data_IF_632837906025
#
_entry.id   IF_632837906025
#
_cell.length_a   1.000
_cell.length_b   1.000
_cell.length_c   1.000
_cell.angle_alpha   90.00
_cell.angle_beta   90.00
_cell.angle_gamma   90.00
#
_symmetry.space_group_name_H-M   'P 1'
#
loop_
_entity.id
_entity.type
_entity.pdbx_description
1 polymer ?
#
# COMPACT_ATOMS: atom_id res chain seq x y z
N UNK A 1 -8.01 1.00 3.59
CA UNK A 1 -6.30 0.90 4.31
C UNK A 1 -5.96 1.95 3.98
N UNK A 2 -4.85 2.38 3.06
CA UNK A 2 -4.30 3.41 2.84
C UNK A 2 -4.67 4.68 2.58
N UNK A 3 -5.99 5.22 2.05
CA UNK A 3 -6.93 5.92 1.90
C UNK A 3 -7.25 6.59 3.01
N UNK A 4 -7.58 6.09 4.18
CA UNK A 4 -7.73 5.99 5.50
C UNK A 4 -6.53 6.38 7.06
N UNK A 5 -5.72 5.17 6.01
CA UNK A 5 -4.54 5.84 7.29
C UNK A 5 -3.83 7.25 7.00
N UNK A 6 -3.84 7.27 6.06
CA UNK A 6 -3.36 8.99 5.79
C UNK A 6 -4.78 9.99 5.55
N UNK A 7 -5.68 9.67 6.04
CA UNK A 7 -7.04 10.54 5.28
C UNK A 7 -7.02 11.41 4.35
N UNK A 8 -6.62 10.85 3.47
CA UNK A 8 -6.58 11.13 1.81
C UNK A 8 -8.34 11.90 1.61
N UNK A 9 -8.16 12.93 1.16
CA UNK A 9 -9.75 13.64 0.28
C UNK A 9 -10.77 12.62 0.22
N UNK A 10 -11.50 12.31 0.76
CA UNK A 10 -12.67 11.48 0.77
C UNK A 10 -13.97 12.15 -0.04
N UNK A 11 -13.67 13.59 -0.47
CA UNK A 11 -14.35 14.10 -1.60
C UNK A 11 -13.79 13.97 -3.11
N UNK A 12 -12.43 13.54 -3.05
CA UNK A 12 -12.05 13.31 -4.35
C UNK A 12 -12.60 12.07 -5.00
N UNK A 13 -13.25 12.03 -6.47
CA UNK A 13 -13.78 11.16 -7.19
C UNK A 13 -13.15 10.13 -7.14
N UNK A 14 -11.58 10.06 -7.38
CA UNK A 14 -10.80 8.58 -7.27
C UNK A 14 -11.05 7.65 -6.05
N UNK A 15 -11.14 8.75 -5.04
CA UNK A 15 -11.03 7.85 -3.43
C UNK A 15 -12.46 7.38 -3.60
N UNK A 16 -13.51 7.64 -3.97
CA UNK A 16 -14.96 7.37 -3.66
C UNK A 16 -15.32 6.37 -4.84
N UNK A 17 -14.32 6.19 -6.03
CA UNK A 17 -14.64 4.89 -6.71
C UNK A 17 -13.97 4.03 -6.33
N UNK A 18 -12.67 4.28 -5.41
CA UNK A 18 -12.06 2.69 -4.82
C UNK A 18 -12.36 2.76 -3.79
N UNK A 19 -13.01 3.20 -3.06
CA UNK A 19 -14.05 2.94 -2.10
C UNK A 19 -15.50 1.94 -2.19
N UNK A 20 -16.19 2.51 -3.52
CA UNK A 20 -17.33 2.11 -3.83
C UNK A 20 -16.88 0.82 -4.47
N UNK A 21 -15.65 0.15 -5.22
CA UNK A 21 -15.73 -0.48 -5.51
C UNK A 21 -14.56 -1.40 -3.95
N UNK A 22 -13.80 -1.20 -3.22
CA UNK A 22 -13.90 -2.05 -2.15
C UNK A 22 -14.49 -2.36 -1.37
N UNK A 23 -15.49 -1.64 -0.80
CA UNK A 23 -16.61 -1.67 0.16
C UNK A 23 -17.25 -2.50 0.28
N UNK A 24 -17.94 -3.22 -0.95
CA UNK A 24 -19.12 -4.36 -0.53
C UNK A 24 -17.99 -5.76 0.10
N UNK A 25 -16.72 -5.62 -0.45
CA UNK A 25 -15.69 -6.69 0.11
C UNK A 25 -15.42 -6.53 1.71
N UNK A 26 -15.22 -5.26 2.05
CA UNK A 26 -14.96 -4.94 3.35
C UNK A 26 -16.15 -4.63 4.51
N UNK A 27 -17.03 -4.70 4.07
CA UNK A 27 -18.22 -4.37 4.56
C UNK A 27 -19.28 -5.84 5.51
N UNK A 28 -19.03 -7.17 5.46
CA UNK A 28 -18.96 -7.95 6.01
C UNK A 28 -18.60 -7.96 7.38
N UNK A 29 -17.19 -7.93 7.28
CA UNK A 29 -16.10 -8.33 8.24
C UNK A 29 -15.95 -7.12 9.22
N UNK A 30 -16.23 -5.79 8.60
CA UNK A 30 -16.34 -4.16 9.41
C UNK A 30 -17.70 -4.53 10.57
N UNK A 31 -18.24 -5.39 10.24
CA UNK A 31 -19.89 -5.53 10.92
C UNK A 31 -19.38 -6.24 11.83
N UNK A 32 -18.36 -6.97 11.88
CA UNK A 32 -17.56 -7.75 13.16
C UNK A 32 -16.68 -6.98 14.06
N UNK A 33 -15.74 -6.64 13.30
CA UNK A 33 -14.35 -6.16 13.87
C UNK A 33 -14.32 -4.60 14.30
N UNK A 34 -14.19 -4.02 15.76
CA UNK A 34 -14.54 -2.37 15.21
C UNK A 34 -13.25 -1.68 14.53
N UNK A 35 -13.91 -0.32 14.09
CA UNK A 35 -12.54 0.33 13.50
C UNK A 35 -11.83 0.93 15.10
N UNK A 36 -10.56 0.63 14.69
CA UNK A 36 -9.25 1.15 15.38
C UNK A 36 -8.84 2.59 14.67
N UNK A 37 -8.60 3.46 15.22
CA UNK A 37 -8.35 4.72 14.65
C UNK A 37 -8.39 5.26 13.15
N UNK A 38 -7.59 5.31 11.92
CA UNK A 38 -7.65 5.90 11.08
C UNK A 38 -7.38 4.76 9.67
N UNK A 39 -7.38 3.36 10.20
CA UNK A 39 -6.71 2.84 9.54
C UNK A 39 -7.88 1.35 9.76
N UNK A 40 -8.59 1.07 8.61
CA UNK A 40 -9.81 -0.13 8.45
C UNK A 40 -9.22 -1.45 8.96
N UNK A 41 -8.99 -1.91 9.93
CA UNK A 41 -8.68 -3.16 10.52
C UNK A 41 -9.60 -4.96 9.68
N UNK A 42 -10.49 -4.14 9.31
CA UNK A 42 -11.43 -5.09 8.61
C UNK A 42 -11.17 -5.38 7.03
N UNK A 43 -10.55 -4.29 6.24
CA UNK A 43 -9.91 -4.03 5.18
C UNK A 43 -8.22 -4.91 5.32
N UNK A 44 -7.56 -4.99 6.48
CA UNK A 44 -6.08 -5.35 6.55
C UNK A 44 -6.73 -7.15 7.17
N UNK A 45 -7.51 -7.56 7.72
CA UNK A 45 -8.03 -8.75 8.19
C UNK A 45 -8.41 -9.51 7.31
N UNK A 46 -9.42 -8.75 5.96
CA UNK A 46 -9.72 -9.39 4.82
C UNK A 46 -8.69 -9.95 3.18
N UNK A 47 -7.76 -8.65 3.54
CA UNK A 47 -6.48 -9.27 2.89
C UNK A 47 -5.73 -10.48 2.76
N UNK A 48 -5.59 -10.08 4.40
CA UNK A 48 -4.47 -11.30 4.90
C UNK A 48 -5.39 -12.97 5.23
N UNK A 49 -7.03 -12.78 5.59
CA UNK A 49 -7.61 -14.18 4.83
C UNK A 49 -7.56 -14.05 3.27
N UNK A 50 -7.70 -13.69 2.44
CA UNK A 50 -7.36 -14.08 0.89
C UNK A 50 -5.89 -14.30 1.20
N UNK A 51 -4.58 -13.97 1.56
CA UNK A 51 -3.42 -14.68 1.08
C UNK A 51 -3.25 -15.90 1.86
N UNK A 52 -4.59 -15.81 3.04
CA UNK A 52 -4.28 -17.17 4.02
C UNK A 52 -4.97 -18.32 2.69
N UNK A 53 -5.84 -17.99 2.24
CA UNK A 53 -7.01 -18.74 1.59
C UNK A 53 -5.78 -18.97 -0.15
N UNK A 54 -5.63 -18.03 -0.30
CA UNK A 54 -4.80 -18.54 -1.55
C UNK A 54 -3.99 -19.59 -1.39
N UNK A 55 -2.70 -19.03 -0.68
CA UNK A 55 -1.65 -19.78 -0.04
C UNK A 55 -2.12 -20.96 0.61
N UNK A 56 -3.28 -21.59 0.89
CA UNK A 56 -3.79 -22.83 1.03
C UNK A 56 -4.12 -23.95 -0.15
N UNK A 57 -4.88 -22.86 -1.22
CA UNK A 57 -5.01 -23.42 -2.40
C UNK A 57 -4.16 -24.08 -3.37
N UNK A 58 -2.81 -23.07 -3.35
CA UNK A 58 -1.91 -23.35 -3.64
C UNK A 58 -0.90 -24.34 -3.76
N UNK A 59 -1.05 -24.48 -2.32
CA UNK A 59 -0.40 -25.72 -1.23
C UNK A 59 -1.03 -26.94 -1.75
N UNK A 60 -2.59 -27.04 -1.74
CA UNK A 60 -3.64 -27.95 -1.72
C UNK A 60 -3.47 -28.40 -3.35
N UNK A 61 -3.59 -27.65 -4.42
CA UNK A 61 -3.20 -27.97 -5.72
C UNK A 61 -1.92 -28.53 -6.02
N UNK A 62 -0.63 -28.11 -5.82
CA UNK A 62 0.59 -28.71 -5.39
C UNK A 62 0.95 -29.87 -4.68
N UNK A 63 0.06 -30.23 -4.06
CA UNK A 63 0.25 -31.24 -3.28
C UNK A 63 0.95 -31.43 -1.97
N UNK A 64 1.34 -29.88 -1.36
CA UNK A 64 2.31 -29.71 -0.24
C UNK A 64 1.14 -29.81 1.23
N UNK A 65 2.24 -30.76 2.02
CA UNK A 65 1.33 -30.33 3.37
C UNK A 65 2.27 -29.60 3.86
N UNK A 66 1.41 -28.48 4.09
CA UNK A 66 1.74 -27.01 4.91
C UNK A 66 1.75 -27.16 6.13
N UNK A 67 2.30 -27.07 7.04
CA UNK A 67 2.08 -26.55 8.68
C UNK A 67 1.24 -25.10 8.52
N UNK A 68 0.09 -25.36 9.11
CA UNK A 68 -0.48 -24.11 9.76
C UNK A 68 -0.03 -22.88 9.94
N UNK A 69 1.28 -22.87 10.93
CA UNK A 69 1.66 -21.90 11.79
C UNK A 69 2.41 -21.13 10.35
N UNK A 70 3.47 -21.87 9.59
CA UNK A 70 4.15 -21.48 8.22
C UNK A 70 3.07 -20.32 7.56
N UNK A 71 2.14 -21.18 7.21
CA UNK A 71 1.03 -20.79 6.22
C UNK A 71 0.64 -19.23 6.58
N UNK A 72 0.51 -18.92 7.74
CA UNK A 72 0.07 -17.58 8.81
C UNK A 72 0.81 -16.87 9.01
N UNK A 73 2.74 -17.57 9.08
CA UNK A 73 3.68 -16.39 8.89
C UNK A 73 3.51 -16.18 7.40
N UNK A 74 3.85 -16.89 6.28
CA UNK A 74 3.83 -16.66 5.22
C UNK A 74 2.98 -15.51 4.29
N UNK A 75 1.55 -15.75 4.86
CA UNK A 75 1.01 -15.13 4.61
C UNK A 75 0.53 -13.28 4.90
N UNK A 76 1.24 -13.12 6.48
CA UNK A 76 1.77 -12.04 6.63
C UNK A 76 3.06 -11.47 6.15
N UNK A 77 4.36 -12.06 5.99
CA UNK A 77 5.08 -12.04 5.10
C UNK A 77 5.03 -11.45 3.66
N UNK A 78 3.65 -12.04 2.95
CA UNK A 78 3.25 -11.57 2.05
C UNK A 78 2.96 -10.14 1.80
N UNK A 79 1.61 -9.66 2.56
CA UNK A 79 0.99 -8.93 2.73
C UNK A 79 1.78 -7.77 3.15
N UNK A 80 2.91 -7.52 4.05
CA UNK A 80 3.93 -6.38 4.28
C UNK A 80 4.24 -6.41 3.03
N UNK A 81 5.15 -7.46 2.06
CA UNK A 81 5.21 -7.15 0.84
C UNK A 81 4.80 -6.60 -0.15
N UNK A 82 3.41 -7.10 -0.40
CA UNK A 82 2.42 -6.35 -1.40
C UNK A 82 2.50 -4.38 -0.89
N UNK A 83 2.24 -4.31 0.78
CA UNK A 83 2.17 -2.75 0.67
C UNK A 83 3.57 -2.02 0.47
N UNK A 84 4.65 -2.65 0.73
CA UNK A 84 5.90 -2.34 0.13
C UNK A 84 5.94 -2.09 -1.51
N UNK A 85 5.49 -3.08 -2.40
CA UNK A 85 4.90 -2.57 -3.79
C UNK A 85 4.10 -1.95 -4.00
N UNK A 86 3.53 -1.96 -3.56
CA UNK A 86 2.40 -0.41 -3.46
C UNK A 86 2.66 0.68 -3.33
N UNK A 87 3.62 1.33 -2.40
CA UNK A 87 4.29 2.37 -1.58
C UNK A 87 5.08 2.27 -3.04
N UNK A 88 6.04 1.00 -3.72
CA UNK A 88 7.42 1.77 -4.61
C UNK A 88 6.70 2.34 -5.96
N UNK A 89 5.24 1.89 -5.87
CA UNK A 89 4.56 1.64 -7.66
C UNK A 89 4.56 3.44 -7.19
N UNK A 90 3.56 3.84 -5.74
CA UNK A 90 2.97 4.98 -5.29
C UNK A 90 4.01 6.10 -5.88
N UNK A 91 5.52 6.08 -5.47
CA UNK A 91 6.26 7.03 -5.31
C UNK A 91 6.80 6.96 -6.84
N UNK A 92 7.12 5.69 -7.76
CA UNK A 92 7.36 5.44 -9.10
C UNK A 92 6.26 6.58 -10.14
N UNK A 93 5.04 6.65 -9.61
CA UNK A 93 4.00 7.28 -9.73
C UNK A 93 4.14 9.30 -9.54
N UNK A 94 4.34 9.31 -8.59
CA UNK A 94 4.27 10.19 -7.76
C UNK A 94 5.91 11.53 -8.78
N UNK A 95 6.78 10.70 -8.98
CA UNK A 95 8.07 11.07 -9.52
C UNK A 95 7.89 11.17 -11.21
N UNK A 96 7.06 10.27 -11.94
CA UNK A 96 6.47 10.43 -13.42
C UNK A 96 5.54 11.07 -13.29
N UNK A 97 4.95 12.12 -12.23
CA UNK A 97 3.40 13.21 -12.45
C UNK A 97 4.51 14.66 -12.17
N UNK A 98 5.80 14.29 -11.48
CA UNK A 98 6.67 15.59 -10.81
C UNK A 98 7.40 16.56 -12.26
N UNK A 99 7.91 15.44 -13.39
CA UNK A 99 8.67 15.50 -14.47
C UNK A 99 7.25 15.42 -15.97
N UNK A 100 6.77 15.03 -15.70
CA UNK A 100 5.65 14.61 -16.53
C UNK A 100 4.42 15.50 -16.45
N UNK A 101 3.92 15.58 -15.31
CA UNK A 101 2.24 16.04 -14.75
C UNK A 101 2.42 17.53 -14.56
N UNK A 102 3.17 18.40 -15.00
CA UNK A 102 3.37 19.64 -14.69
C UNK A 102 1.94 20.55 -15.33
N UNK A 103 1.03 20.49 -14.62
CA UNK A 103 -0.40 21.44 -15.51
C UNK A 103 -1.58 20.00 -15.51
N UNK A 104 -1.13 18.77 -15.51
CA UNK A 104 -2.41 17.93 -14.89
C UNK A 104 -3.52 18.44 -13.70
N UNK A 105 -3.91 18.49 -14.37
CA UNK A 105 -5.36 19.18 -13.31
C UNK A 105 -6.70 17.80 -13.11
N UNK A 106 -6.31 16.39 -13.21
CA UNK A 106 -6.23 15.42 -12.72
C UNK A 106 -6.71 14.94 -11.08
N UNK A 107 -7.77 14.78 -10.88
CA UNK A 107 -7.96 14.36 -9.18
C UNK A 107 -7.21 13.38 -8.60
N UNK A 108 -6.17 12.07 -9.24
CA UNK A 108 -5.42 11.34 -9.17
C UNK A 108 -4.56 12.09 -8.37
N UNK A 109 -3.76 13.35 -9.04
CA UNK A 109 -2.42 13.80 -9.21
C UNK A 109 -2.17 14.45 -7.37
N UNK A 110 -3.16 15.12 -6.89
CA UNK A 110 -3.24 15.47 -4.90
C UNK A 110 -3.71 13.98 -4.40
N UNK A 111 -4.13 12.92 -4.77
CA UNK A 111 -4.23 11.86 -4.38
C UNK A 111 -2.77 11.08 -4.00
N UNK A 112 -2.21 10.89 -5.03
CA UNK A 112 -0.58 10.21 -5.25
C UNK A 112 0.15 10.66 -3.86
N UNK A 113 0.28 12.28 -4.30
CA UNK A 113 1.27 13.52 -3.63
C UNK A 113 0.61 13.04 -2.23
N UNK A 114 -0.27 13.32 -1.27
CA UNK A 114 -1.25 12.99 -0.33
C UNK A 114 -0.61 11.73 0.35
N UNK A 115 -0.68 10.55 -0.74
CA UNK A 115 -0.17 9.24 -0.24
C UNK A 115 1.23 9.09 0.16
N UNK A 116 2.27 9.71 -0.68
CA UNK A 116 3.63 9.55 -0.79
C UNK A 116 4.43 10.09 0.17
N UNK A 117 3.44 11.58 0.72
CA UNK A 117 4.23 12.63 1.35
C UNK A 117 4.70 12.22 2.71
N UNK A 118 4.20 10.84 3.53
CA UNK A 118 4.21 10.79 4.89
C UNK A 118 5.46 9.97 4.58
N UNK A 119 6.07 9.46 3.83
CA UNK A 119 7.23 8.38 3.10
C UNK A 119 8.45 9.66 2.80
N UNK A 120 7.97 10.50 1.77
CA UNK A 120 8.80 11.16 1.02
C UNK A 120 9.42 12.43 1.93
N UNK A 121 8.46 12.91 3.22
CA UNK A 121 9.05 14.16 4.14
C UNK A 121 10.04 13.84 4.82
N UNK A 122 9.55 12.91 5.89
CA UNK A 122 10.49 12.93 6.45
C UNK A 122 12.25 12.59 6.04
N UNK A 123 11.95 11.83 4.76
CA UNK A 123 13.55 11.77 3.76
C UNK A 123 14.23 13.08 3.06
N UNK A 124 13.38 13.81 2.73
CA UNK A 124 13.39 15.44 2.58
C UNK A 124 14.30 16.23 3.79
N UNK A 125 13.83 16.18 5.13
CA UNK A 125 14.18 16.89 6.35
C UNK A 125 15.46 16.28 5.90
N UNK A 126 16.26 14.68 5.92
CA UNK A 126 17.36 14.49 6.01
C UNK A 126 18.20 15.16 4.77
N UNK A 127 17.91 14.74 3.77
CA UNK A 127 18.75 15.10 2.41
C UNK A 127 17.56 16.27 1.94
N UNK A 128 17.89 17.33 1.97
CA UNK A 128 17.33 18.44 1.10
C UNK A 128 17.26 18.49 -0.48
N UNK A 129 16.49 18.95 -0.87
CA UNK A 129 16.76 19.63 -2.73
C UNK A 129 17.64 19.57 -3.14
N UNK A 130 18.49 19.19 -3.90
CA UNK A 130 20.09 19.54 -4.32
C UNK A 130 19.39 20.11 -6.10
N UNK A 131 19.63 21.55 -6.22
CA UNK A 131 19.43 22.45 -7.01
C UNK A 131 17.98 22.24 -8.09
N UNK A 132 16.98 22.38 -6.67
CA UNK A 132 15.91 21.93 -7.13
C UNK A 132 15.36 20.56 -7.22
N UNK A 133 15.98 19.76 -7.34
CA UNK A 133 15.31 18.54 -7.67
C UNK A 133 15.47 17.61 -6.18
N UNK A 134 13.92 17.40 -6.09
CA UNK A 134 13.89 16.40 -5.15
C UNK A 134 14.60 14.66 -5.28
N UNK A 135 15.31 14.43 -4.44
CA UNK A 135 15.85 13.30 -4.55
C UNK A 135 15.24 12.28 -3.57
N UNK A 136 14.39 12.16 -2.38
CA UNK A 136 13.87 11.86 -1.35
C UNK A 136 13.09 10.56 -2.02
N UNK A 137 12.22 11.09 -3.83
CA UNK A 137 12.21 9.37 -3.96
C UNK A 137 12.85 8.62 -4.26
N UNK A 138 14.20 9.01 -4.87
CA UNK A 138 14.93 7.72 -4.88
C UNK A 138 15.72 6.88 -3.79
N UNK A 139 16.00 8.38 -2.41
CA UNK A 139 16.36 6.98 -1.32
C UNK A 139 14.95 6.30 -0.77
N UNK A 140 13.51 7.01 -1.02
CA UNK A 140 12.29 6.02 -0.72
C UNK A 140 12.68 4.56 -1.42
N UNK A 141 12.80 4.57 -2.71
CA UNK A 141 12.70 3.57 -3.72
C UNK A 141 13.76 2.61 -3.29
N UNK A 142 15.42 2.75 -3.14
CA UNK A 142 16.29 2.02 -2.54
C UNK A 142 15.58 1.23 -1.49
N UNK A 143 15.63 2.30 -0.38
CA UNK A 143 15.37 1.69 1.24
C UNK A 143 13.74 0.41 1.07
N UNK A 144 12.88 1.18 -0.17
CA UNK A 144 11.73 0.05 0.18
C UNK A 144 12.07 -1.37 -0.75
N UNK A 145 13.20 -0.95 -2.07
CA UNK A 145 13.24 -2.25 -2.98
C UNK A 145 14.29 -3.25 -1.86
N UNK A 146 15.40 -2.73 -0.86
CA UNK A 146 15.62 -3.13 -0.02
C UNK A 146 14.96 -4.29 1.07
N UNK A 147 14.09 -3.60 1.26
CA UNK A 147 12.53 -4.30 2.63
C UNK A 147 11.89 -5.21 1.83
N UNK A 148 11.93 -4.85 0.54
CA UNK A 148 11.18 -6.37 -0.64
C UNK A 148 11.83 -7.39 -0.57
N UNK A 149 13.48 -7.23 -0.86
CA UNK A 149 14.82 -8.21 -1.22
C UNK A 149 14.48 -8.83 -0.28
N UNK A 150 14.57 -8.25 1.19
CA UNK A 150 14.90 -8.60 2.72
C UNK A 150 13.60 -9.81 3.06
N UNK A 151 12.51 -9.82 2.87
CA UNK A 151 11.35 -10.37 2.74
C UNK A 151 11.20 -11.46 2.48
N UNK A 152 12.07 -11.63 1.01
CA UNK A 152 12.11 -13.03 0.16
C UNK A 152 10.99 -13.86 -0.17
N UNK A 153 9.79 -13.53 0.26
CA UNK A 153 8.65 -14.07 0.24
C UNK A 153 7.23 -13.88 -0.96
#
# INVERSE_FOLDING_TARGET
ILLEAFRADYFNPVCQALIKVTDPLVKPLSKIIPRVGSVSLAGIAWLYILEVALLFILAAIGGWSMDWSVLFLLAALRLGRMLLVLYLVLIIVNVILSWVGQGFRHPIVPLIYQLTEPVLAPIRRVLPPLGGFDLSPLVAIIVIQFLIILLGV
#
